data_IF_038446436721
#
_entry.id   IF_038446436721
#
_cell.length_a   1.000
_cell.length_b   1.000
_cell.length_c   1.000
_cell.angle_alpha   90.00
_cell.angle_beta   90.00
_cell.angle_gamma   90.00
#
_symmetry.space_group_name_H-M   'P 1'
#
loop_
_entity.id
_entity.type
_entity.pdbx_description
1 polymer ?
#
# COMPACT_ATOMS: atom_id res chain seq x y z
N UNK A 1 -7.13 -26.60 22.63
CA UNK A 1 -5.76 -25.61 23.48
C UNK A 1 -5.07 -26.04 21.76
N UNK A 2 -5.36 -25.56 20.78
CA UNK A 2 -4.70 -25.93 19.56
C UNK A 2 -3.96 -25.23 19.44
N UNK A 3 -2.48 -25.35 19.30
CA UNK A 3 -1.59 -24.59 18.43
C UNK A 3 -1.56 -23.57 17.27
N UNK A 4 -1.87 -22.55 17.34
CA UNK A 4 -2.08 -21.16 16.15
C UNK A 4 -0.43 -20.74 15.94
N UNK A 5 0.16 -22.02 15.22
CA UNK A 5 2.14 -21.90 15.21
C UNK A 5 2.17 -22.03 13.94
N UNK A 6 1.44 -22.49 13.16
CA UNK A 6 1.66 -22.53 11.68
C UNK A 6 0.85 -21.80 10.31
N UNK A 7 1.58 -20.18 10.39
CA UNK A 7 1.51 -19.27 8.81
C UNK A 7 1.54 -20.38 8.22
N UNK A 8 0.77 -20.98 6.97
CA UNK A 8 0.85 -22.06 6.02
C UNK A 8 2.30 -21.85 5.14
N UNK A 9 3.59 -22.30 5.45
CA UNK A 9 4.70 -22.30 4.50
C UNK A 9 4.16 -22.29 3.20
N UNK A 10 3.70 -21.14 2.03
CA UNK A 10 3.44 -21.72 1.02
C UNK A 10 3.78 -20.86 -0.02
N UNK A 11 5.20 -20.57 0.19
CA UNK A 11 6.82 -20.03 -0.38
C UNK A 11 7.83 -21.16 -0.48
N UNK A 12 7.24 -22.38 -0.83
CA UNK A 12 8.55 -22.85 -1.74
C UNK A 12 8.95 -21.94 -2.80
N UNK A 13 9.91 -21.32 -2.59
CA UNK A 13 10.45 -20.47 -3.88
C UNK A 13 10.77 -21.57 -5.17
N UNK A 14 10.07 -21.26 -6.01
CA UNK A 14 10.35 -22.09 -7.63
C UNK A 14 11.32 -20.19 -7.93
N UNK A 15 12.50 -20.86 -8.07
CA UNK A 15 13.08 -19.43 -9.46
C UNK A 15 11.93 -19.15 -10.48
N UNK A 16 11.39 -18.06 -10.01
CA UNK A 16 10.47 -17.04 -10.85
C UNK A 16 11.40 -16.32 -11.54
N UNK A 17 11.76 -16.45 -13.05
CA UNK A 17 12.70 -15.53 -13.93
C UNK A 17 12.88 -14.45 -13.59
N UNK A 18 11.53 -13.58 -13.39
CA UNK A 18 11.14 -12.36 -13.84
C UNK A 18 10.96 -11.47 -11.96
N UNK A 19 11.76 -11.62 -10.79
CA UNK A 19 11.53 -10.80 -9.90
C UNK A 19 12.15 -9.39 -10.35
N UNK A 20 11.96 -8.09 -10.29
CA UNK A 20 12.20 -6.92 -10.16
C UNK A 20 13.06 -5.97 -9.02
N UNK A 21 12.29 -6.74 -7.69
CA UNK A 21 12.70 -6.33 -6.59
C UNK A 21 13.02 -7.90 -5.39
N UNK A 22 14.04 -7.94 -5.43
CA UNK A 22 14.37 -9.54 -4.47
C UNK A 22 15.03 -8.95 -3.08
N UNK A 23 14.35 -9.63 -1.87
CA UNK A 23 14.36 -9.19 -0.64
C UNK A 23 15.00 -10.75 -0.04
N UNK A 24 16.14 -10.97 1.01
CA UNK A 24 16.17 -12.23 1.30
C UNK A 24 16.78 -12.11 2.70
N UNK A 25 15.75 -12.03 3.41
CA UNK A 25 16.36 -12.32 5.91
C UNK A 25 16.81 -10.91 5.88
N UNK A 26 16.89 -9.94 4.94
CA UNK A 26 16.74 -8.26 5.18
C UNK A 26 16.41 -8.12 7.02
N UNK A 27 17.28 -7.55 7.40
CA UNK A 27 17.19 -7.22 8.60
C UNK A 27 17.76 -5.67 9.27
N UNK A 28 17.29 -5.23 9.86
CA UNK A 28 17.67 -3.54 10.59
C UNK A 28 17.25 -3.28 11.99
N UNK A 29 18.38 -3.34 12.29
CA UNK A 29 18.97 -2.64 13.80
C UNK A 29 19.31 -1.22 13.86
N UNK A 30 18.42 -0.40 15.07
CA UNK A 30 19.11 1.00 15.24
C UNK A 30 19.96 0.88 16.35
N UNK A 31 21.00 1.50 16.88
CA UNK A 31 21.29 1.84 18.22
C UNK A 31 20.70 2.85 18.96
N UNK A 32 20.38 3.12 19.99
CA UNK A 32 19.71 3.48 21.10
C UNK A 32 20.12 3.50 22.59
N UNK A 33 19.75 4.82 22.66
CA UNK A 33 20.35 4.99 24.39
C UNK A 33 21.48 5.44 24.60
N UNK A 34 21.94 5.89 26.01
CA UNK A 34 23.03 6.21 26.48
C UNK A 34 24.27 5.32 25.80
N UNK A 35 25.24 6.10 25.27
CA UNK A 35 26.17 5.21 23.89
C UNK A 35 26.33 4.33 23.32
N UNK A 36 24.63 4.18 22.42
CA UNK A 36 24.25 3.01 21.93
C UNK A 36 24.62 1.83 22.21
N UNK A 37 24.32 1.42 23.46
CA UNK A 37 24.50 -0.41 24.02
C UNK A 37 23.26 -1.07 23.96
N UNK A 38 22.01 0.12 23.67
CA UNK A 38 20.76 -1.43 23.14
C UNK A 38 20.51 -0.90 21.70
N UNK A 39 19.92 -1.72 21.28
CA UNK A 39 19.39 -2.07 19.86
C UNK A 39 17.98 -1.98 19.48
N UNK A 40 17.27 -1.46 18.95
CA UNK A 40 15.73 -1.54 18.28
C UNK A 40 15.96 -2.09 17.04
N UNK A 41 15.21 -3.08 17.37
CA UNK A 41 15.05 -3.96 15.61
C UNK A 41 13.77 -3.18 14.91
N UNK A 42 13.92 -2.79 14.05
CA UNK A 42 13.21 -2.24 12.99
C UNK A 42 12.34 -2.75 11.92
N UNK A 43 13.16 -3.98 11.33
CA UNK A 43 13.14 -4.91 10.67
C UNK A 43 13.66 -6.42 11.02
N UNK A 44 13.05 -7.46 10.74
CA UNK A 44 13.40 -8.78 10.72
C UNK A 44 12.96 -9.85 9.97
N UNK A 45 13.89 -10.12 9.32
CA UNK A 45 14.15 -11.49 8.61
C UNK A 45 13.47 -11.23 7.21
N UNK A 46 13.37 -10.17 6.56
CA UNK A 46 12.33 -9.51 5.79
C UNK A 46 12.47 -10.44 4.35
N UNK A 47 11.83 -11.44 3.78
CA UNK A 47 12.09 -11.71 2.92
C UNK A 47 10.88 -11.85 1.59
N UNK A 48 10.79 -11.26 0.41
CA UNK A 48 9.76 -10.70 -0.49
C UNK A 48 10.28 -10.89 -1.89
N UNK A 49 9.50 -10.80 -2.84
CA UNK A 49 9.28 -10.60 -4.12
C UNK A 49 8.14 -9.58 -4.87
N UNK A 50 9.34 -8.72 -5.68
CA UNK A 50 8.23 -7.70 -6.85
C UNK A 50 8.42 -8.04 -7.98
N UNK A 51 7.32 -8.94 -8.35
CA UNK A 51 7.24 -8.98 -9.62
C UNK A 51 8.19 -7.73 -10.61
N UNK A 52 8.34 -8.13 -12.14
CA UNK A 52 8.47 -7.16 -13.10
C UNK A 52 6.56 -6.75 -13.74
N UNK A 53 6.72 -5.67 -13.96
CA UNK A 53 5.96 -4.74 -14.64
C UNK A 53 4.23 -5.21 -13.54
N UNK A 54 4.12 -5.09 -12.37
CA UNK A 54 3.75 -4.97 -11.23
C UNK A 54 3.08 -4.12 -10.18
N UNK A 55 2.46 -3.50 -9.73
CA UNK A 55 1.89 -3.28 -8.97
C UNK A 55 1.76 -3.38 -7.51
N UNK A 56 2.91 -3.36 -6.62
CA UNK A 56 2.86 -4.01 -5.40
C UNK A 56 2.86 -2.86 -3.80
N UNK A 57 1.92 -3.08 -3.34
CA UNK A 57 1.62 -2.39 -1.95
C UNK A 57 2.25 -3.02 -0.85
N UNK A 58 2.76 -2.05 -0.76
CA UNK A 58 4.03 -2.69 1.32
C UNK A 58 2.71 -1.73 1.97
N UNK A 59 2.12 -2.33 2.76
CA UNK A 59 1.48 -2.08 3.84
C UNK A 59 1.82 -2.29 5.04
N UNK A 60 1.43 -1.37 5.92
CA UNK A 60 2.08 -1.64 7.37
C UNK A 60 1.49 -0.20 8.28
N UNK A 61 1.09 -0.40 9.75
CA UNK A 61 0.74 0.63 10.59
C UNK A 61 2.12 1.48 10.10
N UNK A 62 2.33 2.74 10.92
CA UNK A 62 3.21 3.75 10.88
C UNK A 62 4.35 3.18 12.01
N UNK A 63 5.66 2.83 11.73
CA UNK A 63 6.64 2.50 12.91
C UNK A 63 6.79 0.94 12.30
N UNK A 64 6.18 0.20 11.26
CA UNK A 64 6.54 -1.29 11.04
C UNK A 64 7.19 -1.41 10.60
N UNK A 65 8.11 -0.62 10.03
CA UNK A 65 9.15 -1.21 9.16
C UNK A 65 9.30 -0.59 7.70
N UNK A 66 8.29 0.16 6.85
CA UNK A 66 8.29 0.11 5.63
C UNK A 66 9.19 1.26 5.08
N UNK A 67 9.16 2.23 5.61
CA UNK A 67 10.31 3.32 5.30
C UNK A 67 11.54 2.37 5.36
N UNK A 68 11.68 1.68 6.62
CA UNK A 68 13.03 1.54 6.74
C UNK A 68 13.85 0.36 5.56
N UNK A 69 12.57 -0.39 5.19
CA UNK A 69 12.95 -0.86 3.69
C UNK A 69 13.09 -0.52 2.54
N UNK A 70 12.35 0.79 2.53
CA UNK A 70 12.49 1.50 1.35
C UNK A 70 14.07 2.03 1.44
N UNK A 71 14.23 2.62 2.69
CA UNK A 71 15.89 3.76 2.40
C UNK A 71 16.77 2.47 2.19
N UNK A 72 16.94 0.72 2.75
CA UNK A 72 17.28 -0.16 2.47
C UNK A 72 17.68 -0.50 1.11
N UNK A 73 16.47 -0.50 0.47
CA UNK A 73 16.73 -0.63 -1.00
C UNK A 73 17.31 0.31 -1.92
N UNK A 74 17.24 1.40 -1.39
CA UNK A 74 17.35 2.97 -1.60
C UNK A 74 19.14 2.89 -1.38
N UNK A 75 19.46 1.70 -0.27
CA UNK A 75 21.28 2.62 -0.29
C UNK A 75 21.42 3.30 0.67
N UNK A 76 20.01 4.27 1.26
CA UNK A 76 19.96 5.25 1.93
C UNK A 76 20.70 4.98 3.60
N UNK A 77 20.21 3.49 3.87
CA UNK A 77 20.82 2.93 5.21
C UNK A 77 21.58 2.00 4.99
N UNK A 78 22.16 1.16 5.54
CA UNK A 78 22.34 -0.55 5.62
C UNK A 78 22.14 -1.39 6.02
N UNK A 79 21.90 -2.59 6.04
CA UNK A 79 21.27 -3.68 6.38
C UNK A 79 21.97 -4.05 7.69
N UNK A 80 21.54 -4.72 8.60
CA UNK A 80 22.52 -5.35 9.95
C UNK A 80 22.47 -6.87 9.55
N UNK A 81 21.84 -7.58 8.44
CA UNK A 81 22.13 -9.12 8.00
C UNK A 81 21.18 -9.13 6.69
N UNK A 82 21.29 -9.77 5.91
CA UNK A 82 20.55 -9.93 4.01
C UNK A 82 20.36 -9.01 3.81
N UNK A 83 20.30 -9.33 2.43
CA UNK A 83 20.69 -9.15 0.97
C UNK A 83 19.38 -8.97 0.27
N UNK A 84 19.25 -7.43 -0.84
CA UNK A 84 18.62 -7.41 -1.50
C UNK A 84 19.06 -7.24 -2.99
N UNK A 85 17.79 -7.31 -3.80
CA UNK A 85 18.69 -7.38 -5.01
C UNK A 85 17.16 -6.37 -6.13
N UNK A 86 18.03 -5.43 -7.01
CA UNK A 86 17.10 -4.66 -7.83
C UNK A 86 17.58 -4.73 -9.34
N UNK A 87 16.56 -5.63 -9.56
CA UNK A 87 16.98 -6.41 -11.37
C UNK A 87 18.07 -6.74 -11.59
N UNK A 88 18.43 -7.46 -10.82
CA UNK A 88 19.05 -8.86 -10.32
C UNK A 88 20.34 -8.02 -9.93
N UNK A 89 20.50 -7.05 -9.86
CA UNK A 89 21.77 -6.01 -9.16
C UNK A 89 21.72 -5.92 -7.75
N UNK A 90 22.82 -6.22 -7.13
CA UNK A 90 23.06 -6.56 -5.65
C UNK A 90 22.55 -4.47 -5.18
N UNK A 91 21.73 -4.58 -3.92
CA UNK A 91 21.60 -2.95 -3.82
C UNK A 91 22.67 -2.12 -2.98
N UNK A 92 23.71 -3.16 -3.05
CA UNK A 92 25.38 -2.34 -2.90
C UNK A 92 25.94 -1.93 -4.10
N UNK A 93 25.79 -2.48 -5.20
CA UNK A 93 26.24 -1.70 -6.40
C UNK A 93 24.87 -0.29 -6.76
N UNK A 94 25.86 0.74 -6.90
CA UNK A 94 24.88 1.96 -7.05
C UNK A 94 24.88 2.35 -8.63
N UNK A 95 25.04 1.38 -9.53
CA UNK A 95 24.53 1.37 -10.69
C UNK A 95 23.49 1.20 -11.18
N UNK A 96 22.69 0.52 -10.14
CA UNK A 96 21.55 0.40 -9.81
C UNK A 96 20.17 1.34 -9.62
N UNK A 97 21.14 2.88 -8.89
CA UNK A 97 19.80 4.09 -9.04
C UNK A 97 19.69 4.60 -10.74
N UNK A 98 20.39 3.91 -11.60
CA UNK A 98 20.03 4.64 -13.16
C UNK A 98 19.11 3.94 -13.42
N UNK A 99 18.42 2.85 -12.87
CA UNK A 99 16.93 2.06 -13.52
C UNK A 99 15.66 2.03 -12.34
N UNK A 100 16.17 3.08 -11.56
CA UNK A 100 15.14 3.52 -10.08
C UNK A 100 14.90 4.54 -10.01
N UNK A 101 13.74 4.67 -10.09
CA UNK A 101 12.83 6.32 -9.67
C UNK A 101 12.43 6.19 -7.95
N UNK A 102 12.78 7.56 -7.78
CA UNK A 102 12.37 7.38 -6.00
C UNK A 102 11.81 8.30 -5.56
N UNK A 103 10.69 8.09 -4.86
CA UNK A 103 9.98 9.47 -4.14
C UNK A 103 9.86 9.01 -2.99
N UNK A 104 10.12 10.24 -1.88
CA UNK A 104 10.25 10.26 -0.36
C UNK A 104 8.89 10.21 0.16
N UNK A 105 8.54 10.17 0.73
CA UNK A 105 7.17 10.89 1.94
C UNK A 105 7.28 12.05 2.16
N UNK A 106 8.09 12.44 2.23
CA UNK A 106 8.21 13.74 2.17
C UNK A 106 9.61 15.13 1.29
N UNK A 107 9.26 14.96 -0.02
CA UNK A 107 10.53 15.20 -0.70
C UNK A 107 10.37 16.35 -0.65
N UNK A 108 12.12 17.24 -0.29
CA UNK A 108 12.70 18.38 0.05
C UNK A 108 13.46 18.56 -0.87
N UNK A 109 12.76 19.90 -1.66
CA UNK A 109 12.94 20.82 -2.86
C UNK A 109 13.71 21.51 -2.48
N UNK A 110 14.55 22.56 -3.52
CA UNK A 110 14.96 23.48 -3.05
C UNK A 110 13.80 24.66 -3.50
N UNK A 111 12.66 25.25 -2.75
CA UNK A 111 11.36 25.66 -2.63
C UNK A 111 11.60 27.17 -3.16
N UNK A 112 12.78 27.59 -3.65
CA UNK A 112 12.83 28.61 -4.55
C UNK A 112 12.76 28.59 -6.05
N UNK A 113 13.48 27.42 -6.49
CA UNK A 113 13.17 27.16 -7.87
C UNK A 113 11.46 26.91 -7.98
N UNK A 114 11.30 26.57 -9.70
CA UNK A 114 10.08 26.45 -10.15
C UNK A 114 10.07 24.83 -10.38
N UNK A 115 9.06 24.07 -10.57
CA UNK A 115 8.83 23.01 -11.07
C UNK A 115 9.76 22.45 -12.54
N UNK A 116 9.81 23.42 -14.04
CA UNK A 116 10.47 23.04 -14.46
C UNK A 116 11.99 23.26 -14.57
N UNK A 117 11.91 24.83 -13.89
CA UNK A 117 13.81 24.52 -13.28
C UNK A 117 14.56 23.24 -12.29
N UNK A 118 13.79 22.64 -11.04
CA UNK A 118 13.36 21.80 -10.51
C UNK A 118 13.97 20.48 -11.60
N UNK A 119 13.14 20.10 -12.81
CA UNK A 119 13.11 18.77 -13.58
C UNK A 119 14.30 19.11 -14.67
N UNK A 120 14.50 20.32 -15.09
CA UNK A 120 15.64 20.63 -15.56
C UNK A 120 17.00 20.32 -14.80
N UNK A 121 16.90 20.83 -13.62
CA UNK A 121 18.45 20.55 -13.00
C UNK A 121 18.62 19.14 -12.51
N UNK A 122 17.43 18.02 -12.41
CA UNK A 122 17.62 16.75 -11.94
C UNK A 122 18.05 15.93 -13.70
N UNK A 123 17.77 15.89 -14.41
CA UNK A 123 17.94 15.81 -16.19
C UNK A 123 19.50 16.15 -16.09
N UNK A 124 20.36 16.82 -15.77
CA UNK A 124 21.34 16.80 -16.12
C UNK A 124 22.03 16.27 -15.29
N UNK A 125 21.91 15.06 -14.46
CA UNK A 125 22.48 14.52 -14.01
C UNK A 125 22.41 12.69 -14.51
N UNK A 126 21.38 12.78 -15.37
CA UNK A 126 20.94 11.65 -16.51
C UNK A 126 21.30 11.53 -17.79
N UNK A 127 22.89 12.50 -17.66
CA UNK A 127 23.53 12.55 -18.86
C UNK A 127 22.68 12.66 -20.60
N UNK A 128 21.09 13.26 -19.98
CA UNK A 128 20.33 13.92 -21.34
C UNK A 128 20.90 15.18 -22.01
N UNK A 129 21.11 15.60 -23.31
CA UNK A 129 21.20 16.54 -24.18
C UNK A 129 20.28 17.66 -24.16
N UNK A 130 20.68 18.49 -24.39
CA UNK A 130 19.80 19.87 -23.81
C UNK A 130 18.51 20.05 -24.57
N UNK A 131 18.43 19.43 -26.08
CA UNK A 131 17.36 19.30 -26.51
C UNK A 131 16.33 17.97 -25.81
N UNK A 132 16.92 17.19 -25.34
CA UNK A 132 16.55 15.96 -24.96
C UNK A 132 15.82 16.32 -23.63
N UNK A 133 16.47 17.24 -22.68
CA UNK A 133 16.00 17.60 -21.93
C UNK A 133 14.73 18.61 -21.54
N UNK A 134 14.82 19.62 -22.80
CA UNK A 134 13.75 20.50 -22.23
C UNK A 134 12.36 19.25 -22.88
N UNK A 135 12.71 18.95 -24.01
CA UNK A 135 11.27 17.77 -24.65
C UNK A 135 10.86 16.90 -23.35
N UNK A 136 11.62 16.04 -22.85
CA UNK A 136 11.56 15.42 -21.57
C UNK A 136 10.80 15.98 -20.25
N UNK A 137 11.20 17.16 -19.60
CA UNK A 137 11.10 17.91 -18.69
C UNK A 137 9.20 18.58 -19.23
N UNK A 138 9.25 19.05 -20.13
CA UNK A 138 7.65 19.29 -20.90
C UNK A 138 6.73 18.16 -20.98
N UNK A 139 7.47 16.85 -21.32
CA UNK A 139 6.47 15.83 -21.22
C UNK A 139 5.84 15.61 -19.82
N UNK A 140 6.96 15.22 -18.72
CA UNK A 140 6.90 15.13 -17.39
C UNK A 140 5.58 15.98 -16.83
N UNK A 141 5.57 17.57 -17.10
CA UNK A 141 5.21 18.51 -16.40
C UNK A 141 3.40 18.34 -16.98
N UNK A 142 3.61 17.62 -17.90
CA UNK A 142 1.99 17.71 -18.92
C UNK A 142 1.52 15.84 -18.25
N UNK A 143 2.56 15.15 -17.85
CA UNK A 143 1.73 13.81 -17.90
C UNK A 143 1.49 13.58 -15.52
N UNK A 144 1.94 14.91 -15.18
CA UNK A 144 1.81 15.69 -13.82
C UNK A 144 0.82 16.25 -13.93
N UNK A 145 0.34 17.21 -14.83
CA UNK A 145 -0.68 18.23 -14.86
C UNK A 145 -0.06 19.18 -13.96
N UNK A 146 1.42 19.54 -14.09
CA UNK A 146 1.73 20.90 -13.68
C UNK A 146 2.11 21.61 -14.74
N UNK A 147 1.45 21.63 -16.27
CA UNK A 147 2.22 22.66 -17.41
C UNK A 147 1.80 23.77 -16.81
N UNK A 148 0.82 24.25 -16.60
CA UNK A 148 0.08 25.68 -15.97
C UNK A 148 1.00 26.09 -15.26
N UNK A 149 1.11 25.17 -14.11
CA UNK A 149 2.34 25.78 -13.03
C UNK A 149 3.46 25.49 -13.07
N UNK A 150 4.22 25.08 -14.29
CA UNK A 150 5.55 24.78 -14.26
C UNK A 150 6.68 26.20 -13.77
N UNK A 151 6.17 27.41 -14.11
CA UNK A 151 7.01 29.10 -14.24
C UNK A 151 6.82 29.32 -12.37
N UNK A 152 6.04 28.46 -11.52
CA UNK A 152 5.68 29.01 -10.23
C UNK A 152 6.42 28.26 -9.49
N UNK A 153 7.33 29.07 -8.27
CA UNK A 153 7.99 28.76 -7.39
C UNK A 153 7.65 27.43 -6.63
N UNK A 154 7.74 26.59 -6.10
CA UNK A 154 7.76 25.34 -5.68
C UNK A 154 6.91 25.95 -4.24
N UNK A 155 8.16 27.00 -3.54
CA UNK A 155 6.88 27.27 -1.82
C UNK A 155 6.02 27.66 -1.70
N UNK A 156 5.27 27.51 -3.45
CA UNK A 156 3.81 28.27 -3.71
C UNK A 156 2.83 27.17 -3.90
N UNK A 157 3.80 26.04 -3.70
CA UNK A 157 2.96 24.89 -4.51
C UNK A 157 1.89 24.43 -3.16
N UNK A 158 1.01 23.24 -3.44
CA UNK A 158 0.33 22.52 -2.56
C UNK A 158 0.86 21.58 -2.00
N UNK A 159 0.85 20.98 -0.81
CA UNK A 159 1.47 19.42 -1.10
C UNK A 159 1.42 18.11 -1.93
N UNK A 160 -0.28 18.36 -2.71
CA UNK A 160 -0.30 17.83 -3.91
C UNK A 160 0.52 18.20 -4.85
N UNK A 161 0.80 19.53 -5.16
CA UNK A 161 1.71 19.80 -6.14
C UNK A 161 2.64 19.29 -6.07
N UNK A 162 3.49 19.43 -4.77
CA UNK A 162 5.03 19.13 -4.65
C UNK A 162 5.10 17.78 -5.14
N UNK A 163 4.00 17.32 -4.53
CA UNK A 163 4.04 15.44 -4.67
C UNK A 163 4.18 14.91 -6.39
N UNK A 164 3.28 16.11 -6.83
CA UNK A 164 3.64 15.46 -8.69
C UNK A 164 4.56 15.92 -9.01
N UNK A 165 5.39 17.00 -8.51
CA UNK A 165 6.81 17.08 -9.01
C UNK A 165 7.81 16.46 -8.25
N UNK A 166 7.50 15.72 -7.31
CA UNK A 166 8.58 14.94 -6.94
C UNK A 166 8.40 13.21 -7.88
N UNK A 167 6.72 13.07 -7.91
CA UNK A 167 6.90 12.04 -8.98
C UNK A 167 7.36 12.33 -10.32
N UNK A 168 7.30 13.72 -10.73
CA UNK A 168 7.54 13.57 -12.30
C UNK A 168 9.55 13.59 -12.00
N UNK A 169 10.16 14.20 -11.34
CA UNK A 169 11.35 13.90 -10.75
C UNK A 169 11.60 12.62 -10.62
N UNK A 170 11.02 11.75 -9.89
CA UNK A 170 11.17 9.78 -9.83
C UNK A 170 10.82 9.27 -11.08
N UNK A 171 10.30 9.73 -12.38
CA UNK A 171 10.37 9.05 -13.41
C UNK A 171 10.67 9.75 -14.63
N UNK A 172 11.69 10.70 -14.42
CA UNK A 172 12.24 11.70 -14.97
C UNK A 172 13.03 11.10 -16.33
N UNK A 173 13.95 10.52 -15.89
CA UNK A 173 14.96 9.38 -16.52
C UNK A 173 14.61 8.20 -17.48
N UNK A 174 12.97 7.61 -16.93
CA UNK A 174 12.48 6.82 -17.70
C UNK A 174 12.83 5.08 -17.10
N UNK A 175 13.12 5.27 -14.99
CA UNK A 175 13.38 4.05 -14.75
C UNK A 175 12.78 2.67 -14.77
N UNK A 176 12.72 1.55 -14.54
CA UNK A 176 12.36 0.40 -14.67
C UNK A 176 11.65 -0.03 -13.45
N UNK A 177 12.10 0.55 -12.53
CA UNK A 177 11.39 0.49 -11.39
C UNK A 177 11.37 1.35 -10.52
N UNK A 178 9.36 1.75 -10.24
CA UNK A 178 9.67 2.80 -9.26
C UNK A 178 9.46 2.63 -7.92
N UNK A 179 10.02 3.47 -6.79
CA UNK A 179 9.91 3.04 -5.10
C UNK A 179 9.29 4.14 -4.82
N UNK A 180 8.19 4.37 -3.84
CA UNK A 180 7.39 5.60 -3.66
C UNK A 180 7.14 5.31 -2.35
N UNK A 181 8.10 5.87 -1.44
CA UNK A 181 7.24 6.23 -0.35
C UNK A 181 5.86 7.14 0.22
N UNK A 182 5.06 6.24 0.91
CA UNK A 182 3.49 7.03 1.37
C UNK A 182 2.92 8.04 0.15
N UNK A 183 3.15 7.79 -0.98
CA UNK A 183 2.69 8.85 -1.91
C UNK A 183 1.79 9.56 -2.36
N UNK A 184 0.85 9.35 -1.25
CA UNK A 184 -0.91 9.98 -1.45
C UNK A 184 -1.23 9.72 0.54
N UNK A 185 -0.32 10.26 0.91
CA UNK A 185 0.03 10.21 2.45
C UNK A 185 -0.60 12.14 3.03
N UNK A 186 -1.25 12.04 3.32
CA UNK A 186 -2.16 13.83 3.53
C UNK A 186 -2.40 14.42 2.51
N UNK A 187 -2.59 13.97 1.36
CA UNK A 187 -3.44 14.94 0.05
C UNK A 187 -4.95 14.55 0.28
N UNK A 188 -5.70 15.69 0.10
CA UNK A 188 -7.27 15.72 -0.62
C UNK A 188 -7.45 14.61 -1.50
N UNK A 189 -8.90 14.40 -1.65
CA UNK A 189 -9.02 13.40 -2.40
C UNK A 189 -8.76 13.34 -3.71
N UNK A 190 -8.81 14.65 -3.95
CA UNK A 190 -8.41 14.98 -5.66
C UNK A 190 -6.80 14.54 -6.15
N UNK A 191 -6.06 14.93 -4.40
CA UNK A 191 -4.80 15.10 -4.88
C UNK A 191 -4.45 13.66 -5.15
N UNK A 192 -5.10 12.47 -4.35
CA UNK A 192 -5.00 11.23 -4.13
C UNK A 192 -4.98 11.08 -5.77
N UNK A 193 -6.43 10.85 -6.13
CA UNK A 193 -7.19 10.33 -7.38
C UNK A 193 -5.77 10.77 -8.67
N UNK A 194 -5.23 11.99 -8.44
CA UNK A 194 -4.22 12.36 -9.65
C UNK A 194 -2.41 11.56 -9.27
N UNK A 195 -2.83 11.30 -8.27
CA UNK A 195 -1.24 10.19 -8.11
C UNK A 195 -1.60 8.95 -8.38
N UNK A 196 -3.16 8.78 -8.19
CA UNK A 196 -3.08 7.06 -8.52
C UNK A 196 -3.24 7.13 -9.76
N UNK A 197 -3.98 7.85 -10.74
CA UNK A 197 -3.96 7.88 -11.93
C UNK A 197 -2.27 7.85 -12.43
N UNK A 198 -1.42 8.76 -12.02
CA UNK A 198 -0.07 8.51 -12.67
C UNK A 198 0.37 7.55 -11.95
N UNK A 199 0.54 6.53 -11.18
CA UNK A 199 0.81 5.35 -11.01
C UNK A 199 0.31 4.25 -11.75
N UNK A 200 -1.08 4.35 -12.01
CA UNK A 200 -1.71 3.52 -13.04
C UNK A 200 -1.30 3.55 -14.50
N UNK A 201 -0.95 5.04 -14.83
CA UNK A 201 -0.14 5.22 -16.35
C UNK A 201 0.91 4.58 -16.33
N UNK A 202 1.57 4.38 -15.33
CA UNK A 202 2.96 3.80 -15.15
C UNK A 202 2.91 2.33 -15.20
N UNK A 203 1.81 1.82 -14.67
CA UNK A 203 1.79 0.39 -14.86
C UNK A 203 1.60 0.06 -16.34
N UNK A 204 0.83 0.57 -17.06
CA UNK A 204 0.78 0.64 -18.65
C UNK A 204 1.35 0.92 -19.65
N UNK A 205 2.47 1.40 -18.86
CA UNK A 205 3.68 2.26 -19.92
C UNK A 205 4.97 0.23 -19.14
N UNK A 206 4.52 -0.12 -18.59
CA UNK A 206 4.97 -1.68 -17.89
C UNK A 206 6.26 -1.37 -16.73
N UNK A 207 6.05 -0.90 -16.11
CA UNK A 207 7.11 -0.09 -15.22
C UNK A 207 6.61 -0.76 -13.85
N UNK A 208 7.31 -1.01 -13.39
CA UNK A 208 7.25 -1.94 -11.61
C UNK A 208 7.58 -0.56 -10.60
N UNK A 209 6.47 -0.63 -9.54
CA UNK A 209 5.84 0.31 -9.10
C UNK A 209 6.18 -1.07 -7.64
N UNK A 210 6.56 -0.01 -6.79
CA UNK A 210 6.83 -1.08 -5.16
C UNK A 210 6.21 0.68 -4.09
N UNK A 211 5.29 0.43 -3.85
CA UNK A 211 4.64 2.06 -2.76
C UNK A 211 4.28 1.29 -1.50
N UNK A 212 4.51 2.43 -0.30
CA UNK A 212 4.69 1.65 0.67
C UNK A 212 3.08 2.69 1.20
N UNK A 213 2.39 2.22 2.07
CA UNK A 213 1.18 3.13 2.32
C UNK A 213 0.47 2.30 3.62
N UNK A 214 -0.11 3.13 4.70
CA UNK A 214 -1.01 2.56 5.89
C UNK A 214 -2.74 2.75 5.46
N UNK A 215 -2.98 3.13 4.13
CA UNK A 215 -4.25 3.26 3.56
C UNK A 215 -4.52 2.00 2.60
N UNK A 216 -5.57 1.21 3.14
CA UNK A 216 -5.61 0.18 2.60
C UNK A 216 -6.51 -0.16 1.38
N UNK A 217 -7.69 1.23 1.41
CA UNK A 217 -8.20 1.31 -0.07
C UNK A 217 -7.77 1.55 -1.10
N UNK A 218 -6.27 2.34 -0.58
CA UNK A 218 -5.34 2.72 -1.99
C UNK A 218 -4.69 1.11 -2.60
N UNK A 219 -4.57 0.13 -1.86
CA UNK A 219 -3.82 -1.15 -1.78
C UNK A 219 -4.56 -1.35 -2.65
N UNK A 220 -6.31 -1.97 -2.23
CA UNK A 220 -7.36 -2.63 -2.97
C UNK A 220 -7.46 -1.77 -4.29
N UNK A 221 -7.29 -0.89 -4.45
CA UNK A 221 -7.40 -0.33 -5.94
C UNK A 221 -6.40 -0.35 -6.64
N UNK A 222 -5.53 -0.15 -6.46
CA UNK A 222 -3.83 0.02 -7.65
C UNK A 222 -3.11 -1.27 -7.22
N UNK A 223 -3.13 -2.04 -6.24
CA UNK A 223 -2.45 -3.37 -6.31
C UNK A 223 -2.90 -4.62 -6.88
N UNK A 224 -1.69 -5.41 -7.03
CA UNK A 224 -1.56 -6.62 -8.22
C UNK A 224 -1.23 -7.19 -7.05
N UNK A 225 -0.68 -6.89 -5.72
CA UNK A 225 -0.24 -7.88 -4.83
C UNK A 225 0.39 -7.08 -3.11
N UNK A 226 0.10 -7.59 -2.72
CA UNK A 226 0.33 -6.62 -1.46
C UNK A 226 1.23 -7.48 -0.44
N UNK A 227 2.08 -6.71 0.00
CA UNK A 227 3.16 -7.36 1.45
C UNK A 227 2.71 -6.34 2.95
N UNK A 228 2.33 -7.10 3.72
CA UNK A 228 1.62 -6.66 4.72
C UNK A 228 3.16 -6.99 6.05
N UNK A 229 3.34 -5.92 6.29
CA UNK A 229 4.69 -5.71 7.35
C UNK A 229 3.76 -5.02 8.73
N UNK A 230 4.05 -6.21 9.76
CA UNK A 230 3.72 -5.35 11.36
C UNK A 230 4.92 -5.73 12.17
N UNK A 231 5.36 -4.50 13.15
CA UNK A 231 6.12 -5.00 14.34
C UNK A 231 7.72 -5.42 13.41
N UNK A 232 7.69 -5.01 12.28
CA UNK A 232 9.05 -5.24 11.76
C UNK A 232 9.18 -6.40 10.87
N UNK A 233 8.08 -7.23 10.80
CA UNK A 233 8.33 -8.70 10.23
C UNK A 233 7.05 -8.68 9.19
N UNK A 234 7.23 -9.81 8.27
CA UNK A 234 5.76 -9.49 7.06
C UNK A 234 5.63 -10.64 7.48
N UNK A 235 4.39 -10.46 7.13
CA UNK A 235 3.07 -11.67 8.02
C UNK A 235 2.02 -12.00 6.62
N UNK A 236 2.51 -11.48 5.48
CA UNK A 236 1.90 -12.09 4.54
C UNK A 236 2.19 -11.41 2.99
N UNK A 237 1.94 -12.03 1.80
CA UNK A 237 2.45 -11.71 0.49
C UNK A 237 0.92 -12.09 -0.29
N UNK A 238 -0.08 -11.36 -0.85
CA UNK A 238 -0.73 -11.96 -2.29
C UNK A 238 -1.58 -10.72 -2.44
N UNK A 239 -2.47 -10.91 -3.76
CA UNK A 239 -3.57 -10.09 -4.26
C UNK A 239 -4.13 -9.41 -2.88
N UNK A 240 -4.89 -8.89 -3.05
CA UNK A 240 -5.36 -7.98 -2.19
C UNK A 240 -6.63 -9.00 -1.96
N UNK A 241 -7.59 -9.20 -2.92
CA UNK A 241 -8.62 -10.63 -2.46
C UNK A 241 -8.33 -12.05 -1.72
N UNK A 242 -6.51 -12.50 -2.43
CA UNK A 242 -6.37 -13.96 -1.43
C UNK A 242 -5.85 -13.26 0.00
N UNK A 243 -5.35 -12.55 0.52
CA UNK A 243 -5.22 -11.91 1.91
C UNK A 243 -6.55 -11.69 2.89
N UNK A 244 -7.27 -11.54 2.11
CA UNK A 244 -9.06 -10.93 2.73
C UNK A 244 -9.88 -12.59 2.78
N UNK A 245 -9.34 -13.54 2.20
CA UNK A 245 -9.52 -14.75 2.20
C UNK A 245 -11.18 -15.19 1.48
N UNK A 246 -11.33 -15.90 0.67
CA UNK A 246 -12.73 -16.20 -0.02
C UNK A 246 -13.83 -16.96 1.10
N UNK A 247 -13.46 -16.72 2.08
CA UNK A 247 -14.65 -16.99 2.86
C UNK A 247 -15.65 -15.93 3.21
N UNK A 248 -16.77 -15.96 2.19
CA UNK A 248 -17.77 -15.28 2.89
C UNK A 248 -18.34 -15.39 4.27
N UNK A 249 -18.29 -14.47 5.11
CA UNK A 249 -18.64 -14.01 6.64
C UNK A 249 -20.09 -14.25 6.75
N UNK A 250 -20.98 -14.37 5.65
CA UNK A 250 -22.16 -14.11 5.38
C UNK A 250 -22.99 -13.15 4.24
N UNK A 251 -23.99 -12.92 4.62
CA UNK A 251 -25.18 -12.75 3.43
C UNK A 251 -25.95 -11.08 3.88
N UNK A 252 -25.64 -9.68 3.72
CA UNK A 252 -26.63 -8.68 4.02
C UNK A 252 -27.55 -8.55 3.12
N UNK A 253 -28.69 -8.21 3.94
CA UNK A 253 -30.04 -8.01 3.04
C UNK A 253 -30.61 -6.68 3.65
N UNK A 254 -30.68 -5.90 2.52
CA UNK A 254 -31.26 -4.42 2.66
C UNK A 254 -32.77 -4.46 2.07
N UNK A 255 -33.78 -4.32 3.12
CA UNK A 255 -35.28 -4.36 2.74
C UNK A 255 -36.10 -3.11 3.73
N UNK A 256 -37.13 -2.78 2.74
CA UNK A 256 -37.77 -1.68 3.55
C UNK A 256 -39.54 -2.50 3.93
N UNK A 257 -39.91 -2.14 5.24
CA UNK A 257 -41.06 -3.03 5.30
C UNK A 257 -42.19 -2.05 5.66
N UNK A 258 -43.11 -2.11 5.41
CA UNK A 258 -44.44 -0.84 5.52
C UNK A 258 -44.95 -1.34 6.99
N UNK A 259 -45.43 0.17 7.83
CA UNK A 259 -45.71 0.28 8.93
C UNK A 259 -47.17 -0.86 9.55
N UNK A 260 -48.01 -1.45 8.61
CA UNK A 260 -48.75 -2.57 8.70
C UNK A 260 -48.20 -3.68 8.58
N UNK A 261 -46.83 -3.96 8.44
CA UNK A 261 -46.28 -5.66 8.19
C UNK A 261 -46.36 -6.44 9.51
N UNK A 262 -46.54 -7.21 9.40
CA UNK A 262 -46.42 -8.61 10.17
C UNK A 262 -44.96 -8.14 10.99
N UNK A 263 -45.26 -8.47 12.03
CA UNK A 263 -43.68 -8.76 12.65
C UNK A 263 -42.81 -10.28 12.62
N UNK A 264 -42.20 -10.10 12.16
CA UNK A 264 -41.26 -11.46 11.45
C UNK A 264 -40.07 -11.29 12.48
N UNK A 265 -39.81 -12.74 12.87
CA UNK A 265 -38.67 -12.96 13.47
C UNK A 265 -37.29 -12.20 12.77
N UNK A 266 -37.14 -11.80 11.75
CA UNK A 266 -36.07 -11.65 10.75
C UNK A 266 -35.90 -10.36 11.67
N UNK A 267 -36.81 -9.23 12.28
CA UNK A 267 -36.25 -7.98 12.60
C UNK A 267 -35.96 -8.14 14.20
N UNK A 268 -36.06 -9.07 14.47
CA UNK A 268 -35.00 -9.12 16.25
C UNK A 268 -33.75 -8.85 15.85
N UNK A 269 -33.09 -9.28 14.80
CA UNK A 269 -31.98 -9.54 14.50
C UNK A 269 -31.45 -7.96 13.35
N UNK A 270 -32.71 -7.45 13.09
CA UNK A 270 -32.20 -6.55 11.96
C UNK A 270 -32.06 -5.21 12.79
N UNK A 271 -30.96 -4.61 12.18
CA UNK A 271 -30.67 -3.27 12.45
C UNK A 271 -31.50 -1.93 11.73
N UNK A 272 -32.43 -1.08 12.47
CA UNK A 272 -33.54 -0.27 11.37
C UNK A 272 -32.56 1.08 11.50
N UNK A 273 -32.57 1.52 10.38
CA UNK A 273 -31.34 3.02 9.97
C UNK A 273 -33.03 4.03 9.28
N UNK A 274 -33.86 4.59 9.84
CA UNK A 274 -34.84 5.19 8.97
C UNK A 274 -36.19 4.51 8.78
N UNK A 275 -36.58 4.66 7.23
CA UNK A 275 -37.27 3.44 6.97
C UNK A 275 -36.76 2.11 6.53
N UNK A 276 -35.44 1.46 6.85
CA UNK A 276 -35.11 0.53 5.81
C UNK A 276 -34.37 0.00 7.40
N UNK A 277 -34.46 -1.53 7.07
CA UNK A 277 -33.97 -2.61 7.77
C UNK A 277 -33.10 -3.37 7.24
N UNK A 278 -31.88 -3.36 7.96
CA UNK A 278 -30.24 -4.09 7.44
C UNK A 278 -30.58 -5.84 8.73
N UNK A 279 -29.83 -6.89 8.05
CA UNK A 279 -29.93 -7.96 8.59
C UNK A 279 -28.71 -8.90 7.77
N UNK A 280 -27.88 -8.85 8.48
CA UNK A 280 -27.04 -9.57 8.37
C UNK A 280 -26.99 -11.39 8.94
N UNK A 281 -26.85 -12.66 7.73
CA UNK A 281 -27.08 -13.94 8.31
C UNK A 281 -25.99 -14.86 7.50
N UNK A 282 -25.73 -15.92 8.11
CA UNK A 282 -25.13 -17.03 7.19
C UNK A 282 -25.90 -17.65 6.15
N UNK A 283 -25.36 -17.83 4.78
CA UNK A 283 -25.13 -17.82 3.80
C UNK A 283 -26.37 -18.70 3.62
N UNK A 284 -25.94 -20.06 4.54
CA UNK A 284 -27.10 -20.87 4.49
C UNK A 284 -28.72 -20.69 5.05
N UNK A 285 -28.89 -19.27 5.42
CA UNK A 285 -30.40 -18.94 5.96
C UNK A 285 -30.59 -17.81 5.04
N UNK A 286 -30.04 -17.67 3.82
CA UNK A 286 -30.58 -16.38 3.11
C UNK A 286 -31.71 -16.64 2.36
N UNK A 287 -32.08 -18.17 1.79
CA UNK A 287 -33.23 -18.34 1.55
C UNK A 287 -34.65 -18.70 2.63
N UNK A 288 -33.84 -18.57 3.68
CA UNK A 288 -35.25 -18.65 4.62
C UNK A 288 -35.71 -17.41 4.74
N UNK A 289 -34.52 -16.51 5.17
CA UNK A 289 -34.90 -14.82 5.02
C UNK A 289 -35.82 -14.24 4.34
N UNK A 290 -35.40 -14.94 3.28
CA UNK A 290 -35.67 -14.22 1.91
C UNK A 290 -37.26 -14.58 1.52
N UNK A 291 -37.65 -15.82 1.79
CA UNK A 291 -38.95 -16.50 1.94
C UNK A 291 -39.93 -15.34 2.98
N UNK A 292 -39.15 -15.38 4.15
CA UNK A 292 -39.62 -14.67 5.47
C UNK A 292 -40.29 -13.40 4.81
N UNK A 293 -39.07 -12.61 4.35
CA UNK A 293 -39.37 -10.67 3.82
C UNK A 293 -40.13 -10.99 2.61
N UNK A 294 -40.69 -11.63 1.86
CA UNK A 294 -41.77 -12.15 0.96
C UNK A 294 -43.40 -12.24 1.71
N UNK A 295 -42.81 -13.51 2.29
CA UNK A 295 -44.37 -13.34 2.92
C UNK A 295 -44.91 -11.72 3.86
N UNK A 296 -43.90 -11.45 4.29
CA UNK A 296 -43.96 -10.47 5.09
C UNK A 296 -44.46 -8.87 4.26
N UNK A 297 -44.34 -9.04 3.00
CA UNK A 297 -44.62 -7.68 2.00
C UNK A 297 -43.57 -6.74 1.97
N UNK A 298 -41.91 -6.96 2.33
CA UNK A 298 -41.05 -6.45 2.44
C UNK A 298 -40.42 -5.71 0.78
N UNK A 299 -40.09 -4.77 0.90
CA UNK A 299 -39.77 -4.62 -0.61
C UNK A 299 -38.09 -5.05 -0.41
N UNK A 300 -37.45 -5.56 -1.20
CA UNK A 300 -35.80 -5.97 -0.70
C UNK A 300 -35.13 -5.13 -1.75
N UNK A 301 -34.31 -4.45 -1.20
CA UNK A 301 -33.43 -3.26 -2.19
C UNK A 301 -31.97 -3.92 -2.44
N UNK A 302 -31.63 -4.73 -1.48
CA UNK A 302 -30.29 -5.42 -2.07
C UNK A 302 -29.88 -6.69 -1.25
N UNK A 303 -29.38 -8.03 -1.72
CA UNK A 303 -28.80 -8.67 -1.48
C UNK A 303 -27.26 -8.89 -1.81
N UNK A 304 -26.50 -9.12 -0.83
CA UNK A 304 -24.95 -8.89 -0.86
C UNK A 304 -24.34 -9.92 -0.03
N UNK A 305 -23.09 -10.20 -0.48
CA UNK A 305 -22.22 -11.04 0.64
C UNK A 305 -21.20 -10.08 0.97
N UNK A 306 -21.42 -10.38 2.04
CA UNK A 306 -20.56 -9.53 3.33
C UNK A 306 -18.95 -10.52 3.04
N UNK A 307 -18.55 -9.73 2.28
CA UNK A 307 -16.93 -10.05 2.05
C UNK A 307 -15.90 -9.46 3.29
N UNK A 308 -15.04 -9.97 4.03
CA UNK A 308 -14.06 -9.86 5.10
C UNK A 308 -13.40 -8.28 4.00
N UNK A 309 -13.13 -7.13 4.68
CA UNK A 309 -12.21 -5.86 4.55
C UNK A 309 -10.65 -6.49 4.50
N UNK A 310 -9.83 -6.13 3.48
CA UNK A 310 -8.35 -5.71 3.46
C UNK A 310 -8.07 -5.29 4.81
N UNK A 311 -8.79 -3.94 5.90
CA UNK A 311 -8.62 -3.87 6.88
C UNK A 311 -9.48 -4.64 8.33
N UNK A 312 -10.26 -5.17 7.90
CA UNK A 312 -10.35 -6.33 8.64
C UNK A 312 -9.40 -7.65 9.16
N UNK A 313 -8.92 -7.85 8.01
CA UNK A 313 -7.64 -8.73 8.00
C UNK A 313 -6.86 -8.07 8.90
N UNK A 314 -6.61 -6.80 8.31
CA UNK A 314 -5.29 -6.05 9.01
C UNK A 314 -5.15 -5.48 9.83
N UNK A 315 -6.35 -5.01 10.69
CA UNK A 315 -6.65 -4.85 11.92
C UNK A 315 -6.57 -6.27 12.98
N UNK A 316 -6.73 -7.38 12.76
CA UNK A 316 -6.94 -8.75 13.28
C UNK A 316 -5.15 -9.04 13.38
N UNK A 317 -4.29 -8.56 12.39
CA UNK A 317 -2.73 -8.63 11.98
C UNK A 317 -2.27 -8.21 13.21
N UNK A 318 -2.83 -6.66 13.67
CA UNK A 318 -1.90 -5.70 14.39
C UNK A 318 -2.66 -6.01 15.86
N UNK A 319 -3.67 -6.76 15.89
CA UNK A 319 -4.17 -6.95 17.27
C UNK A 319 -3.40 -7.92 18.13
N UNK A 320 -3.42 -9.10 17.11
CA UNK A 320 -2.54 -10.39 17.21
C UNK A 320 -1.36 -10.29 17.89
N UNK A 321 -0.40 -9.23 16.87
CA UNK A 321 1.10 -8.75 17.42
C UNK A 321 1.11 -7.86 18.81
N UNK A 322 -0.31 -7.20 19.14
CA UNK A 322 -0.11 -6.52 20.40
C UNK A 322 -0.42 -6.98 21.84
N UNK A 323 -1.46 -8.08 21.46
CA UNK A 323 -1.22 -8.74 22.29
C UNK A 323 -0.08 -10.15 22.76
N UNK A 324 0.91 -10.14 21.66
CA UNK A 324 1.59 -11.68 21.96
C UNK A 324 2.73 -10.17 22.57
N UNK A 325 3.26 -9.12 21.95
CA UNK A 325 4.11 -8.06 22.71
C UNK A 325 3.48 -7.78 24.15
N UNK A 326 2.28 -7.71 24.71
CA UNK A 326 2.04 -7.63 25.93
C UNK A 326 2.33 -8.87 26.97
N UNK A 327 1.86 -9.91 26.01
CA UNK A 327 2.42 -11.13 26.98
C UNK A 327 4.10 -11.06 27.42
N UNK A 328 4.95 -10.73 26.43
CA UNK A 328 6.09 -11.10 26.65
C UNK A 328 6.68 -9.55 27.70
N UNK A 329 6.11 -8.57 27.61
CA UNK A 329 6.20 -7.81 29.13
C UNK A 329 5.69 -7.78 30.12
N UNK A 330 5.02 -8.47 30.46
CA UNK A 330 4.22 -9.48 31.48
C UNK A 330 4.99 -10.31 32.11
N UNK A 331 5.73 -11.47 31.25
CA UNK A 331 6.50 -12.39 31.65
C UNK A 331 8.22 -12.40 31.91
N UNK A 332 8.11 -10.72 31.84
CA UNK A 332 9.94 -10.57 31.71
C UNK A 332 9.82 -9.87 33.31
N UNK A 333 8.92 -9.95 33.88
CA UNK A 333 8.78 -8.92 35.67
C UNK A 333 9.43 -10.16 36.77
#
# INVERSE_FOLDING_TARGET
MERVDEVPRLFKNKNMPNAAIEIENLSKDYPYGFLNLKKRRSLENLSMQVQTGEVFGFLGPNGAGKSTTIKLLMRLIFPTSGTARILGKSIEDVSMHQEIGYLPEQPYFYDYLTAAELLHYFARFHGLTAADRQERVERMLKKVGLETAKKIQLRKYSKGMLQRAGLAQAVLHDPQVVVLDEPMSGLDPLGRREVRDIILELKREGRTVLFSTHILSDAEMLCDRVGVIVGGKLRGVGTPGEMVGIQTQGMEILFELDAAGKRIPLLEKATKTGERFRVQLPEAELYGALDELKGAGARILSVAQIKPTLEEFFMNLVDGDRAQANAIEVSGR
#
